data_IF_431261962221
#
_entry.id   IF_431261962221
#
_cell.length_a   1.000
_cell.length_b   1.000
_cell.length_c   1.000
_cell.angle_alpha   90.00
_cell.angle_beta   90.00
_cell.angle_gamma   90.00
#
_symmetry.space_group_name_H-M   'P 1'
#
loop_
_entity.id
_entity.type
_entity.pdbx_description
1 polymer ?
#
# COMPACT_ATOMS: atom_id res chain seq x y z
N UNK A 1 -0.56 8.76 8.75
CA UNK A 1 -2.14 8.22 8.73
C UNK A 1 -1.96 7.91 7.36
N UNK A 2 -1.92 6.74 6.74
CA UNK A 2 -1.45 6.61 5.10
C UNK A 2 -2.13 5.26 4.71
N UNK A 3 -2.07 4.08 5.40
CA UNK A 3 -3.23 3.06 5.19
C UNK A 3 -4.22 2.58 6.66
N UNK A 4 -5.35 3.69 6.08
CA UNK A 4 -6.48 3.20 7.46
C UNK A 4 -6.85 1.38 6.60
N UNK A 5 -6.44 0.81 7.47
CA UNK A 5 -6.74 -0.70 7.68
C UNK A 5 -8.40 -0.78 8.22
N UNK A 6 -8.55 -1.50 8.03
CA UNK A 6 -10.27 -2.07 7.70
C UNK A 6 -10.50 -2.26 9.66
N UNK A 7 -10.97 -0.95 9.80
CA UNK A 7 -11.70 -1.01 11.29
C UNK A 7 -12.95 0.02 11.73
N UNK A 8 -13.10 1.02 9.80
CA UNK A 8 -14.49 2.11 10.47
C UNK A 8 -15.48 1.56 9.87
N UNK A 9 -16.31 1.04 10.44
CA UNK A 9 -17.70 0.56 9.79
C UNK A 9 -18.55 1.54 9.02
N UNK A 10 -17.82 2.87 9.01
CA UNK A 10 -19.00 3.51 8.23
C UNK A 10 -18.69 3.50 6.74
N UNK A 11 -17.59 3.14 5.86
CA UNK A 11 -17.60 2.75 4.59
C UNK A 11 -18.41 1.42 4.23
N UNK A 12 -18.80 0.42 4.97
CA UNK A 12 -19.78 -0.95 4.65
C UNK A 12 -21.09 -1.21 4.33
N UNK A 13 -21.30 0.24 4.50
CA UNK A 13 -22.74 0.38 4.11
C UNK A 13 -23.01 0.59 2.50
N UNK A 14 -21.94 1.53 2.38
CA UNK A 14 -22.46 2.29 0.36
C UNK A 14 -21.90 1.06 -0.37
N UNK A 15 -21.00 0.29 0.00
CA UNK A 15 -20.35 -0.55 -0.95
C UNK A 15 -21.04 -1.80 -1.23
N UNK A 16 -22.05 -2.00 -1.04
CA UNK A 16 -23.36 -3.07 -1.12
C UNK A 16 -23.75 -3.35 -1.72
N UNK A 17 -23.45 -2.34 -2.88
CA UNK A 17 -24.47 -2.32 -4.26
C UNK A 17 -23.67 -1.95 -5.16
N UNK A 18 -22.84 -2.54 -5.13
CA UNK A 18 -21.62 -2.69 -6.69
C UNK A 18 -21.34 -4.30 -6.95
N UNK A 19 -22.49 -4.05 -7.71
CA UNK A 19 -22.40 -5.22 -9.08
C UNK A 19 -22.26 -6.24 -9.12
N UNK A 20 -22.35 -7.19 -7.47
CA UNK A 20 -22.14 -8.26 -7.16
C UNK A 20 -23.11 -9.09 -7.87
N UNK A 21 -23.03 -10.20 -9.31
CA UNK A 21 -23.72 -11.20 -9.61
C UNK A 21 -23.82 -12.29 -8.65
N UNK A 22 -25.06 -12.70 -8.08
CA UNK A 22 -25.16 -13.65 -7.57
C UNK A 22 -24.80 -14.72 -7.26
N UNK A 23 -23.94 -15.47 -8.18
CA UNK A 23 -23.30 -16.67 -8.50
C UNK A 23 -21.64 -16.47 -8.83
N UNK A 24 -21.29 -15.28 -8.69
CA UNK A 24 -19.79 -15.24 -8.74
C UNK A 24 -19.25 -13.53 -7.89
N UNK A 25 -17.78 -14.01 -7.14
CA UNK A 25 -17.28 -12.93 -6.80
C UNK A 25 -16.44 -12.22 -7.61
N UNK A 26 -17.06 -11.59 -8.30
CA UNK A 26 -17.04 -11.02 -9.48
C UNK A 26 -16.17 -9.41 -9.61
N UNK A 27 -15.91 -8.59 -9.78
CA UNK A 27 -15.71 -7.40 -10.47
C UNK A 27 -15.02 -6.67 -11.47
N UNK A 28 -15.15 -6.34 -12.28
CA UNK A 28 -15.01 -5.27 -13.38
C UNK A 28 -13.75 -4.69 -13.16
N UNK A 29 -12.65 -4.31 -12.94
CA UNK A 29 -11.60 -3.31 -12.53
C UNK A 29 -11.30 -2.25 -13.78
N UNK A 30 -11.56 -1.78 -14.70
CA UNK A 30 -11.83 -0.92 -15.10
C UNK A 30 -13.59 -0.18 -15.72
N UNK A 31 -14.30 -0.59 -14.97
CA UNK A 31 -15.63 0.03 -14.29
C UNK A 31 -16.35 0.51 -12.89
N UNK A 32 -15.34 -0.18 -11.86
CA UNK A 32 -15.50 -0.02 -10.71
C UNK A 32 -15.45 1.59 -10.67
N UNK A 33 -15.78 2.26 -9.57
CA UNK A 33 -15.88 3.80 -8.73
C UNK A 33 -14.86 3.84 -7.69
N UNK A 34 -14.39 4.70 -8.20
CA UNK A 34 -13.02 4.89 -7.14
C UNK A 34 -13.54 6.06 -6.28
N UNK A 35 -13.34 6.40 -4.81
CA UNK A 35 -13.97 6.75 -4.26
C UNK A 35 -12.70 8.72 -3.71
N UNK A 36 -13.36 9.32 -4.14
CA UNK A 36 -11.88 10.63 -3.64
C UNK A 36 -11.07 10.55 -2.30
N UNK A 37 -10.10 10.62 -2.50
CA UNK A 37 -9.25 11.10 -1.22
C UNK A 37 -9.20 12.49 -0.51
N UNK A 38 -9.47 13.29 -0.73
CA UNK A 38 -9.78 14.91 -0.76
C UNK A 38 -8.51 15.20 0.34
N UNK A 39 -8.59 14.36 1.77
CA UNK A 39 -7.65 14.05 2.40
C UNK A 39 -6.11 13.97 2.84
N UNK A 40 -6.05 13.85 1.56
CA UNK A 40 -4.56 13.46 1.28
C UNK A 40 -3.86 14.43 0.62
N UNK A 41 -2.45 14.75 1.07
CA UNK A 41 -1.65 15.82 0.77
C UNK A 41 -1.91 16.06 -0.85
N UNK A 42 -1.38 17.03 -1.19
CA UNK A 42 -1.06 17.24 -2.77
C UNK A 42 0.02 16.36 -3.05
N UNK A 43 0.76 15.80 -4.04
CA UNK A 43 0.82 14.84 -4.42
C UNK A 43 0.44 13.37 -4.41
N UNK A 44 -0.38 13.30 -4.17
CA UNK A 44 -1.06 11.93 -3.12
C UNK A 44 -2.46 11.80 -3.53
N UNK A 45 -2.85 13.26 -3.74
CA UNK A 45 -4.70 13.10 -3.63
C UNK A 45 -5.06 12.34 -5.19
N UNK A 46 -5.66 10.73 -4.84
CA UNK A 46 -6.45 10.05 -5.63
C UNK A 46 -7.55 9.65 -5.26
N UNK A 47 -8.37 9.12 -6.23
CA UNK A 47 -9.68 7.96 -5.89
C UNK A 47 -8.70 6.53 -5.64
N UNK A 48 -9.64 6.36 -4.86
CA UNK A 48 -9.16 4.67 -4.57
C UNK A 48 -10.63 3.83 -3.98
N UNK A 49 -10.59 2.28 -4.25
CA UNK A 49 -11.21 1.54 -3.87
C UNK A 49 -10.59 0.39 -3.26
N UNK A 50 -10.83 -0.04 -2.40
CA UNK A 50 -10.25 -2.23 -1.50
C UNK A 50 -11.58 -2.71 -1.88
N UNK A 51 -10.63 -3.16 -2.70
CA UNK A 51 -11.78 -4.42 -3.20
C UNK A 51 -11.70 -5.97 -2.79
N UNK A 52 -10.74 -5.89 -2.21
CA UNK A 52 -9.95 -7.03 -1.63
C UNK A 52 -11.18 -7.59 0.17
N UNK A 53 -11.47 -7.02 0.86
CA UNK A 53 -12.89 -6.87 1.57
C UNK A 53 -13.94 -7.50 1.54
N UNK A 54 -14.59 -6.73 -0.32
CA UNK A 54 -15.66 -6.24 -0.34
C UNK A 54 -16.14 -7.76 -0.91
N UNK A 55 -15.02 -8.41 -1.21
CA UNK A 55 -15.22 -9.99 -2.10
C UNK A 55 -14.56 -10.98 -1.07
N UNK A 56 -14.60 -10.55 0.27
CA UNK A 56 -14.88 -10.98 1.38
C UNK A 56 -13.17 -12.42 1.19
N UNK A 57 -12.01 -11.61 0.89
CA UNK A 57 -10.69 -11.76 0.77
C UNK A 57 -9.94 -11.64 2.08
N UNK A 58 -9.55 -13.05 2.59
CA UNK A 58 -8.27 -12.79 4.27
C UNK A 58 -6.98 -13.06 3.83
N UNK A 59 -6.68 -13.26 2.84
CA UNK A 59 -5.61 -13.88 2.42
C UNK A 59 -4.37 -12.95 1.17
N UNK A 60 -5.19 -12.11 0.68
CA UNK A 60 -4.75 -11.10 -0.41
C UNK A 60 -5.48 -9.47 -0.30
N UNK A 61 -4.68 -8.84 -0.33
CA UNK A 61 -5.32 -7.43 -0.99
C UNK A 61 -5.42 -7.26 -2.27
N UNK A 62 -6.58 -6.43 -2.81
CA UNK A 62 -6.58 -6.01 -3.76
C UNK A 62 -7.47 -4.46 -3.63
N UNK A 63 -6.72 -3.35 -4.52
CA UNK A 63 -6.72 -1.90 -4.56
C UNK A 63 -7.10 -1.28 -6.04
N UNK A 64 -7.68 -0.86 -6.21
CA UNK A 64 -7.60 -0.01 -7.18
C UNK A 64 -7.49 1.47 -7.10
N UNK A 65 -6.34 2.21 -7.98
CA UNK A 65 -6.36 3.41 -7.84
C UNK A 65 -6.55 4.32 -8.89
N UNK A 66 -7.36 5.79 -9.10
CA UNK A 66 -7.46 6.46 -9.96
C UNK A 66 -6.30 7.57 -9.59
N UNK A 67 -5.16 7.92 -10.62
CA UNK A 67 -4.33 9.03 -10.71
C UNK A 67 -4.60 10.21 -11.41
N UNK A 68 -5.35 10.84 -11.23
CA UNK A 68 -4.91 12.51 -11.36
C UNK A 68 -3.68 12.88 -12.09
N UNK A 69 -3.45 13.43 -13.13
CA UNK A 69 -2.05 14.15 -13.26
C UNK A 69 -1.33 14.37 -11.88
N UNK A 70 -0.03 14.09 -11.84
CA UNK A 70 0.96 14.47 -10.62
C UNK A 70 0.24 13.96 -9.43
N UNK A 71 -0.51 12.59 -9.94
CA UNK A 71 -0.18 12.26 -8.15
C UNK A 71 0.32 11.10 -8.22
N UNK A 72 0.24 10.37 -7.20
CA UNK A 72 0.76 9.12 -6.96
C UNK A 72 0.17 7.92 -6.14
N UNK A 73 0.38 6.83 -5.84
CA UNK A 73 -0.26 5.98 -5.09
C UNK A 73 -0.03 6.13 -3.66
N UNK A 74 1.25 6.63 -3.43
CA UNK A 74 1.92 6.33 -2.15
C UNK A 74 3.35 7.05 -2.31
N UNK A 75 3.95 7.44 -1.19
CA UNK A 75 5.40 7.65 -1.03
C UNK A 75 6.22 6.60 -1.46
N UNK A 76 7.57 6.87 -2.15
CA UNK A 76 8.86 5.42 -2.61
C UNK A 76 8.64 5.06 -0.78
N UNK A 77 8.34 3.33 -1.41
CA UNK A 77 7.82 2.06 -0.35
C UNK A 77 8.41 0.99 -0.27
N UNK A 78 8.92 0.23 0.27
CA UNK A 78 9.16 -1.26 0.38
C UNK A 78 8.40 -1.83 1.60
N UNK A 79 7.62 -3.19 1.68
CA UNK A 79 7.19 -3.83 2.86
C UNK A 79 8.29 -4.77 3.18
N UNK A 80 7.21 -5.30 4.33
CA UNK A 80 7.97 -6.64 4.78
C UNK A 80 6.72 -7.20 5.86
N UNK A 81 6.69 -8.48 5.53
CA UNK A 81 7.28 -9.52 4.78
C UNK A 81 6.02 -9.75 3.54
N UNK A 82 5.29 -8.45 3.15
CA UNK A 82 4.24 -8.38 2.29
C UNK A 82 4.96 -8.63 0.68
N UNK A 83 4.33 -9.33 -0.06
CA UNK A 83 4.69 -9.13 -1.78
C UNK A 83 4.05 -8.39 -2.65
N UNK A 84 4.16 -7.61 -3.49
CA UNK A 84 3.29 -6.86 -4.00
C UNK A 84 3.22 -6.61 -5.69
N UNK A 85 1.78 -6.64 -6.24
CA UNK A 85 1.78 -6.64 -7.87
C UNK A 85 0.82 -5.12 -7.81
N UNK A 86 1.77 -4.51 -9.01
CA UNK A 86 0.84 -3.41 -9.99
C UNK A 86 0.45 -4.09 -11.16
N UNK A 87 -0.75 -3.78 -11.29
CA UNK A 87 -1.54 -3.95 -13.02
C UNK A 87 -1.53 -2.67 -13.34
N UNK A 88 -1.50 -1.97 -14.65
CA UNK A 88 -1.90 -1.13 -15.03
C UNK A 88 -3.16 -1.37 -15.65
N UNK A 89 -3.84 -0.91 -15.72
CA UNK A 89 -5.41 -0.87 -16.44
C UNK A 89 -5.57 0.00 -17.45
N UNK A 90 -5.23 1.30 -17.23
CA UNK A 90 -5.18 2.49 -18.12
C UNK A 90 -4.41 3.69 -17.76
N UNK A 91 -3.95 4.53 -19.10
CA UNK A 91 -3.00 5.47 -18.74
C UNK A 91 -1.58 4.55 -19.05
N UNK A 92 -0.83 5.60 -18.63
CA UNK A 92 0.42 5.61 -18.41
C UNK A 92 1.83 6.24 -17.43
N UNK A 93 1.30 5.38 -16.27
CA UNK A 93 2.22 6.31 -15.12
C UNK A 93 3.47 6.01 -15.22
N UNK A 94 4.18 6.26 -14.28
CA UNK A 94 5.83 6.23 -14.19
C UNK A 94 5.99 5.28 -12.79
N UNK A 95 6.73 4.23 -12.83
CA UNK A 95 7.08 3.40 -11.80
C UNK A 95 8.77 4.18 -11.70
N UNK A 96 9.00 4.57 -10.25
CA UNK A 96 10.15 4.12 -9.71
C UNK A 96 10.20 3.34 -8.68
N UNK A 97 11.73 2.79 -9.31
CA UNK A 97 12.08 1.78 -8.28
C UNK A 97 13.90 1.68 -8.03
N UNK A 98 14.14 0.69 -7.42
CA UNK A 98 15.82 1.26 -6.82
C UNK A 98 16.51 1.24 -7.87
N UNK A 99 16.44 0.90 -9.14
CA UNK A 99 17.36 0.85 -10.53
C UNK A 99 17.01 2.29 -11.30
N UNK A 100 15.67 3.07 -11.35
CA UNK A 100 15.34 4.29 -11.72
C UNK A 100 14.11 4.59 -12.15
N UNK A 101 13.61 5.00 -13.18
CA UNK A 101 12.41 5.42 -13.33
C UNK A 101 11.66 4.73 -14.48
N UNK A 102 10.74 4.09 -14.84
CA UNK A 102 10.35 4.17 -16.09
C UNK A 102 9.05 4.46 -16.37
N UNK A 103 8.38 4.55 -17.84
CA UNK A 103 7.36 4.53 -17.90
C UNK A 103 6.50 2.96 -18.28
N UNK A 104 5.27 3.12 -17.40
CA UNK A 104 3.94 2.01 -18.10
C UNK A 104 3.39 1.98 -18.91
N UNK A 105 3.10 0.80 -19.21
CA UNK A 105 1.64 1.23 -20.44
C UNK A 105 0.73 -0.09 -20.31
N UNK A 106 -0.58 0.21 -20.77
CA UNK A 106 -1.49 -0.33 -20.20
C UNK A 106 -1.64 -2.26 -20.17
N UNK A 107 -1.67 -3.15 -19.27
CA UNK A 107 -1.55 -4.38 -19.56
C UNK A 107 -0.22 -4.60 -18.65
N UNK A 108 0.95 -3.68 -18.75
CA UNK A 108 1.85 -3.83 -17.63
C UNK A 108 1.42 -4.23 -16.68
N UNK A 109 2.08 -5.65 -16.04
CA UNK A 109 2.13 -5.80 -14.46
C UNK A 109 3.81 -6.33 -14.05
N UNK A 110 3.82 -5.45 -12.62
CA UNK A 110 4.89 -5.11 -12.02
C UNK A 110 5.19 -5.90 -10.75
N UNK A 111 6.31 -7.06 -10.77
CA UNK A 111 6.09 -7.77 -9.32
C UNK A 111 7.11 -6.67 -8.20
N UNK A 112 6.51 -6.54 -7.10
CA UNK A 112 7.31 -6.12 -6.06
C UNK A 112 7.57 -6.97 -4.82
N UNK A 113 8.72 -7.93 -4.90
CA UNK A 113 9.24 -8.91 -3.57
C UNK A 113 9.43 -7.93 -2.09
N UNK A 114 9.24 -8.70 -1.06
CA UNK A 114 9.31 -7.98 -0.03
C UNK A 114 10.72 -7.78 0.22
N UNK A 115 11.16 -6.57 1.05
CA UNK A 115 12.22 -6.17 1.07
C UNK A 115 12.72 -4.76 0.32
N UNK A 116 14.02 -4.51 0.50
CA UNK A 116 14.53 -3.32 -0.39
C UNK A 116 14.61 -3.59 -1.84
N UNK A 117 14.77 -4.67 -2.11
CA UNK A 117 14.50 -4.36 -3.94
C UNK A 117 13.30 -4.78 -4.62
N UNK A 118 11.84 -4.25 -3.26
CA UNK A 118 10.69 -4.26 -3.64
C UNK A 118 10.00 -2.67 -4.50
N UNK A 119 11.14 -1.88 -3.61
CA UNK A 119 10.86 -0.77 -3.36
C UNK A 119 10.35 0.32 -4.58
N UNK A 120 9.35 0.88 -4.01
CA UNK A 120 8.80 1.82 -5.24
C UNK A 120 7.56 2.76 -4.98
N UNK A 121 7.11 3.61 -5.80
CA UNK A 121 6.39 4.47 -6.15
C UNK A 121 6.13 4.93 -7.81
N UNK A 122 4.32 4.83 -7.62
CA UNK A 122 3.80 4.46 -8.67
C UNK A 122 3.45 6.27 -8.63
N UNK A 123 3.53 6.82 -9.67
CA UNK A 123 3.15 7.85 -10.19
C UNK A 123 2.42 8.58 -11.21
N UNK A 124 1.92 9.61 -11.81
CA UNK A 124 1.00 9.48 -12.81
C UNK A 124 1.67 11.12 -13.15
N UNK A 125 2.67 10.71 -14.32
CA UNK A 125 3.19 12.26 -14.57
C UNK A 125 2.77 12.53 -16.00
N UNK A 126 1.91 11.61 -16.63
CA UNK A 126 1.01 12.28 -17.37
C UNK A 126 0.25 13.45 -17.81
N UNK A 127 -0.85 13.50 -19.27
CA UNK A 127 -1.74 14.64 -18.71
C UNK A 127 -3.22 14.21 -18.57
N UNK A 128 -3.31 12.79 -18.40
CA UNK A 128 -4.55 11.75 -18.50
C UNK A 128 -4.45 10.95 -16.97
N UNK A 129 -5.35 10.99 -16.57
CA UNK A 129 -5.80 9.90 -15.49
C UNK A 129 -4.83 8.74 -15.78
N UNK A 130 -4.33 7.98 -14.93
CA UNK A 130 -4.21 6.65 -15.12
C UNK A 130 -4.87 6.00 -14.14
N UNK A 131 -5.09 4.78 -14.14
CA UNK A 131 -5.68 3.58 -13.55
C UNK A 131 -4.91 2.85 -13.38
N UNK A 132 -4.87 1.74 -11.97
CA UNK A 132 -3.83 0.89 -11.49
C UNK A 132 -4.65 0.02 -10.59
N UNK A 133 -4.69 -1.02 -10.72
CA UNK A 133 -4.36 -2.55 -9.61
C UNK A 133 -3.36 -2.90 -8.71
N UNK A 134 -3.36 -2.54 -7.30
CA UNK A 134 -2.69 -3.37 -6.87
C UNK A 134 -3.07 -4.43 -6.23
N UNK A 135 -2.30 -5.28 -6.33
CA UNK A 135 -2.53 -6.53 -5.39
C UNK A 135 -1.54 -6.99 -4.30
N UNK A 136 -2.00 -7.35 -2.75
CA UNK A 136 -0.67 -7.74 -2.10
C UNK A 136 -0.96 -8.97 -1.40
N UNK A 137 -0.11 -9.79 -1.26
CA UNK A 137 0.17 -10.68 -0.11
C UNK A 137 -0.34 -10.33 1.42
N UNK A 138 -1.69 -11.00 1.71
CA UNK A 138 -2.05 -10.76 3.38
C UNK A 138 -1.54 -12.22 4.44
N UNK A 139 -2.18 -11.96 5.44
CA UNK A 139 -1.61 -12.86 6.47
C UNK A 139 -1.37 -12.91 7.50
N UNK A 140 0.39 -11.97 7.23
CA UNK A 140 0.66 -11.53 8.33
C UNK A 140 0.54 -10.81 9.55
N UNK A 141 0.50 -11.27 10.67
CA UNK A 141 -0.02 -10.41 12.00
C UNK A 141 1.21 -9.55 12.65
N UNK A 142 2.09 -9.14 11.86
CA UNK A 142 3.17 -8.32 12.15
C UNK A 142 3.53 -7.77 10.87
N UNK A 143 4.09 -6.59 10.43
CA UNK A 143 4.77 -6.41 8.92
C UNK A 143 5.28 -4.39 9.82
N UNK A 144 6.31 -3.81 8.09
CA UNK A 144 6.93 -2.84 8.28
C UNK A 144 6.41 -2.10 7.00
N UNK A 145 6.37 -0.91 6.84
CA UNK A 145 6.95 -0.08 5.99
C UNK A 145 7.44 0.72 5.54
N UNK A 146 8.63 0.79 5.05
CA UNK A 146 9.95 1.57 4.90
C UNK A 146 9.87 2.60 4.04
N UNK A 147 10.11 3.96 4.22
CA UNK A 147 10.46 4.53 3.69
C UNK A 147 11.26 5.30 3.42
N UNK A 148 12.25 5.21 2.48
CA UNK A 148 13.56 5.79 2.36
C UNK A 148 13.88 7.07 2.15
N UNK A 149 12.86 7.49 1.52
CA UNK A 149 13.56 8.96 1.37
C UNK A 149 12.70 9.80 2.49
N UNK A 150 12.10 9.62 3.29
CA UNK A 150 11.70 9.72 4.75
C UNK A 150 12.60 9.46 6.00
N UNK A 151 13.10 8.69 5.97
CA UNK A 151 13.70 7.72 6.78
C UNK A 151 12.91 7.39 7.67
N UNK A 152 11.73 7.14 7.41
CA UNK A 152 10.48 6.31 8.13
C UNK A 152 10.07 4.77 8.26
N UNK A 153 10.00 4.46 9.09
CA UNK A 153 8.85 2.96 9.31
C UNK A 153 7.96 3.16 9.86
N UNK A 154 7.05 2.24 9.17
CA UNK A 154 5.75 1.95 10.07
C UNK A 154 5.77 0.68 10.40
N UNK A 155 5.50 0.42 11.46
CA UNK A 155 5.54 -0.95 11.82
C UNK A 155 3.79 -1.06 11.96
N UNK A 156 3.14 -2.26 11.86
CA UNK A 156 1.94 -2.40 12.20
C UNK A 156 1.66 -3.71 12.83
N UNK A 157 0.23 -4.24 12.70
CA UNK A 157 0.44 -5.15 14.16
C UNK A 157 -1.25 -5.52 13.25
N UNK A 158 -1.38 -7.13 14.61
CA UNK A 158 -2.97 -7.30 14.05
C UNK A 158 -3.87 -6.52 15.24
N UNK A 159 -3.31 -5.09 16.04
CA UNK A 159 -4.13 -4.46 16.80
C UNK A 159 -3.66 -3.12 16.59
N UNK A 160 -4.02 -2.33 15.47
CA UNK A 160 -3.69 -1.31 14.93
C UNK A 160 -3.12 0.08 16.33
N UNK A 161 -4.03 -0.10 17.52
CA UNK A 161 -3.81 0.83 18.88
C UNK A 161 -2.50 0.55 19.12
N UNK A 162 -1.57 -0.30 18.76
CA UNK A 162 -0.07 -0.61 18.61
C UNK A 162 0.66 -0.41 17.77
N UNK A 163 0.59 0.32 16.43
CA UNK A 163 0.95 0.75 15.22
C UNK A 163 1.90 1.56 16.04
N UNK A 164 3.09 1.60 15.40
CA UNK A 164 4.21 2.60 15.37
C UNK A 164 4.98 3.39 14.56
N UNK A 165 5.28 4.50 14.22
CA UNK A 165 6.16 5.15 13.65
C UNK A 165 7.47 5.48 13.94
N UNK A 166 8.48 5.18 13.62
CA UNK A 166 9.55 4.86 13.77
C UNK A 166 11.05 5.93 12.88
N UNK A 167 12.00 6.25 13.29
CA UNK A 167 12.95 6.89 12.23
C UNK A 167 13.51 5.34 11.86
N UNK A 168 13.87 5.41 10.56
CA UNK A 168 14.69 4.30 10.48
C UNK A 168 16.88 4.44 10.52
N UNK A 169 16.92 5.53 10.59
CA UNK A 169 18.57 6.12 10.97
C UNK A 169 18.30 5.64 12.85
N UNK A 170 17.28 5.44 13.26
CA UNK A 170 17.47 5.02 15.03
C UNK A 170 18.28 4.10 15.01
N UNK A 171 19.11 3.98 15.83
CA UNK A 171 20.14 2.60 15.73
C UNK A 171 20.23 2.02 16.60
N UNK A 172 19.84 0.42 16.28
CA UNK A 172 19.99 -0.76 17.79
C UNK A 172 21.04 -0.07 18.71
N UNK A 173 22.13 -0.07 18.18
CA UNK A 173 23.11 0.80 19.23
C UNK A 173 22.28 1.77 20.69
N UNK A 174 21.39 2.30 20.20
CA UNK A 174 21.00 3.27 21.46
C UNK A 174 20.12 2.91 22.54
N UNK A 175 19.64 1.11 21.57
CA UNK A 175 18.86 0.32 22.96
C UNK A 175 19.91 -1.06 23.49
N UNK A 176 20.90 -1.16 22.79
CA UNK A 176 22.17 -2.32 23.13
C UNK A 176 21.93 -2.27 24.06
N UNK A 177 22.26 -1.07 25.03
CA UNK A 177 22.75 -0.96 27.08
C UNK A 177 21.35 -1.63 27.52
N UNK A 178 20.18 -1.41 27.27
CA UNK A 178 19.06 -1.68 27.70
C UNK A 178 18.77 -3.57 27.82
N UNK A 179 19.24 -4.26 26.68
CA UNK A 179 19.58 -5.33 25.93
C UNK A 179 20.25 -5.92 27.02
N UNK A 180 21.59 -5.26 27.05
CA UNK A 180 22.89 -6.44 27.83
C UNK A 180 22.31 -5.97 29.45
N UNK A 181 21.73 -5.12 29.96
CA UNK A 181 21.44 -4.81 30.99
C UNK A 181 20.65 -6.32 31.62
N UNK A 182 19.58 -6.61 30.73
CA UNK A 182 18.86 -8.02 31.36
C UNK A 182 19.42 -8.78 31.26
N UNK A 183 20.48 -9.58 30.52
CA UNK A 183 21.20 -10.83 30.59
C UNK A 183 22.34 -11.06 31.74
N UNK A 184 22.48 -9.81 32.89
CA UNK A 184 23.38 -9.58 34.21
C UNK A 184 22.64 -9.99 35.44
N UNK A 185 21.14 -9.72 35.35
CA UNK A 185 20.14 -10.08 36.36
C UNK A 185 19.91 -11.55 36.65
N UNK A 186 19.69 -12.18 35.73
CA UNK A 186 19.17 -13.87 35.62
C UNK A 186 20.26 -14.90 35.49
N UNK A 187 21.88 -14.54 36.70
CA UNK A 187 22.58 -15.16 36.42
C UNK A 187 22.54 -14.97 38.59
#
# INVERSE_FOLDING_TARGET
MIFGRPGSLVGAALYKEILMTDSARRINLGAIDCAPRPHLPDGFRRNSVRIGPTLGAERSGLSVYELPPGQAVGPYHYEEPEEEWLLVVSGTPTLRHPEGEERLEPWDIVFFPAGPAGAHLVRNNSDKSARVAMFSSSGATVGAVVYPDSDLVWVWTADDAVDMVVKRSSKVDDIAPWIADRNETET
#
